data_IF_279384085780
#
_entry.id   IF_279384085780
#
_cell.length_a   1.000
_cell.length_b   1.000
_cell.length_c   1.000
_cell.angle_alpha   90.00
_cell.angle_beta   90.00
_cell.angle_gamma   90.00
#
_symmetry.space_group_name_H-M   'P 1'
#
loop_
_entity.id
_entity.type
_entity.pdbx_description
1 polymer ?
#
# COMPACT_ATOMS: atom_id res chain seq x y z
N UNK A 1 21.15 10.09 13.48
CA UNK A 1 21.25 10.09 11.98
C UNK A 1 19.82 9.86 11.42
N UNK A 2 19.22 10.73 11.29
CA UNK A 2 17.83 10.72 10.76
C UNK A 2 17.82 10.20 8.67
N UNK A 3 17.55 9.32 8.36
CA UNK A 3 17.52 9.28 7.25
C UNK A 3 17.38 10.58 5.96
N UNK A 4 18.01 10.60 5.03
CA UNK A 4 18.24 11.81 4.09
C UNK A 4 16.98 12.29 3.27
N UNK A 5 16.58 11.28 3.04
CA UNK A 5 15.54 10.92 1.44
C UNK A 5 13.96 10.31 1.55
N UNK A 6 13.61 11.21 3.00
CA UNK A 6 11.75 10.65 2.90
C UNK A 6 11.19 11.21 1.68
N UNK A 7 10.78 10.81 0.83
CA UNK A 7 10.29 11.44 -0.53
C UNK A 7 8.59 11.29 -0.30
N UNK A 8 8.16 10.14 0.39
CA UNK A 8 6.36 9.96 -0.21
C UNK A 8 6.04 9.81 1.16
N UNK A 9 5.01 9.81 1.92
CA UNK A 9 4.39 9.23 3.06
C UNK A 9 2.55 9.35 3.61
N UNK A 10 2.24 8.49 4.48
CA UNK A 10 1.34 8.07 4.73
C UNK A 10 0.90 8.18 6.35
N UNK A 11 -0.72 8.79 6.59
CA UNK A 11 -1.17 8.28 8.20
C UNK A 11 -1.62 7.51 8.06
N UNK A 12 -1.82 6.83 9.36
CA UNK A 12 -2.19 5.33 9.64
C UNK A 12 -3.96 5.64 10.03
N UNK A 13 -4.62 4.92 9.82
CA UNK A 13 -6.15 4.88 10.01
C UNK A 13 -6.38 5.75 11.26
N UNK A 14 -6.00 5.94 12.49
CA UNK A 14 -5.84 6.71 13.42
C UNK A 14 -5.08 8.42 13.23
N UNK A 15 -4.24 8.58 12.44
CA UNK A 15 -3.85 9.72 12.07
C UNK A 15 -2.70 10.11 13.33
N UNK A 16 -2.41 8.88 14.24
CA UNK A 16 -1.57 9.08 15.12
C UNK A 16 -0.27 8.89 14.28
N UNK A 17 -0.09 8.21 14.00
CA UNK A 17 1.41 7.34 13.51
C UNK A 17 1.86 8.10 11.67
N UNK A 18 2.62 8.66 11.75
CA UNK A 18 3.29 8.91 9.80
C UNK A 18 4.12 7.39 9.52
N UNK A 19 3.96 7.10 8.74
CA UNK A 19 4.72 6.09 8.15
C UNK A 19 4.95 6.90 6.55
N UNK A 20 6.55 6.84 6.79
CA UNK A 20 7.15 7.31 5.39
C UNK A 20 8.32 6.92 4.94
N UNK A 21 8.38 6.54 3.82
CA UNK A 21 8.93 5.80 3.00
C UNK A 21 10.62 6.62 2.90
N UNK A 22 11.83 5.69 3.56
CA UNK A 22 13.16 6.12 3.25
C UNK A 22 13.44 5.61 1.91
N UNK A 23 13.73 6.49 0.73
CA UNK A 23 13.51 5.52 -0.39
C UNK A 23 15.46 5.19 -1.04
N UNK A 24 16.18 5.50 0.10
CA UNK A 24 17.60 4.82 -0.69
C UNK A 24 17.94 3.52 0.49
N UNK A 25 16.72 3.29 1.65
CA UNK A 25 17.44 2.42 2.31
C UNK A 25 16.25 1.21 2.55
N UNK A 26 15.26 0.92 1.91
CA UNK A 26 14.54 -0.17 1.67
C UNK A 26 13.84 -0.22 3.22
N UNK A 27 13.45 1.09 3.87
CA UNK A 27 12.81 1.21 4.80
C UNK A 27 11.63 1.72 5.05
N UNK A 28 10.74 1.72 5.73
CA UNK A 28 9.51 2.53 6.49
C UNK A 28 10.04 3.27 7.76
N UNK A 29 9.73 4.66 8.16
CA UNK A 29 9.63 4.78 9.12
C UNK A 29 8.34 4.87 9.72
N UNK A 30 7.93 4.63 10.43
CA UNK A 30 7.10 4.90 11.55
C UNK A 30 7.01 6.31 12.84
N UNK A 31 6.56 7.08 12.74
CA UNK A 31 6.95 8.00 13.76
C UNK A 31 5.54 8.59 14.17
N UNK A 32 5.51 8.61 15.93
CA UNK A 32 4.54 8.85 16.61
C UNK A 32 4.11 10.30 16.85
N UNK A 33 3.04 10.81 15.72
CA UNK A 33 2.87 13.16 16.02
C UNK A 33 2.82 12.81 17.38
N UNK A 34 1.88 12.51 18.24
CA UNK A 34 1.56 12.90 19.80
C UNK A 34 2.97 13.00 20.94
N UNK A 35 4.46 12.00 20.54
CA UNK A 35 5.25 11.60 20.97
C UNK A 35 6.78 12.78 20.55
N UNK A 36 6.46 12.72 19.43
CA UNK A 36 7.43 13.06 18.34
C UNK A 36 8.47 12.27 18.24
N UNK A 37 8.40 11.08 18.21
CA UNK A 37 9.48 10.19 18.29
C UNK A 37 9.11 8.86 17.01
N UNK A 38 10.55 8.41 16.96
CA UNK A 38 10.30 7.20 16.17
C UNK A 38 9.51 5.74 16.90
N UNK A 39 8.46 5.31 16.16
CA UNK A 39 7.75 4.34 16.79
C UNK A 39 8.49 3.39 16.06
N UNK A 40 9.12 3.18 15.04
CA UNK A 40 9.43 1.76 14.65
C UNK A 40 10.31 2.22 13.09
N UNK A 41 11.27 1.27 12.82
CA UNK A 41 12.17 1.41 11.61
C UNK A 41 11.82 0.01 10.89
N UNK A 42 10.82 0.24 9.80
CA UNK A 42 10.24 -1.15 9.37
C UNK A 42 11.12 -1.66 8.02
N UNK A 43 11.73 -2.92 8.07
CA UNK A 43 12.44 -3.48 7.27
C UNK A 43 11.11 -3.41 5.52
N UNK A 44 11.41 -2.97 4.24
CA UNK A 44 10.65 -3.86 2.91
C UNK A 44 11.82 -3.62 2.11
N UNK A 45 10.75 -4.91 1.37
CA UNK A 45 11.88 -5.49 0.05
C UNK A 45 12.21 -5.16 -1.17
N UNK A 46 11.81 -3.90 -1.05
CA UNK A 46 12.14 -3.20 -2.27
C UNK A 46 12.27 -1.29 -2.20
N UNK A 47 12.33 -0.42 -3.04
CA UNK A 47 12.51 1.24 -2.94
C UNK A 47 9.99 1.32 -2.73
N UNK A 48 9.88 1.75 -1.67
CA UNK A 48 8.62 1.89 -1.83
C UNK A 48 8.50 3.80 -2.44
N UNK A 49 6.94 3.36 -2.89
CA UNK A 49 6.97 4.37 -3.41
C UNK A 49 5.33 4.98 -2.73
N UNK A 50 5.15 5.06 -1.89
CA UNK A 50 3.36 5.12 -1.43
C UNK A 50 2.85 5.58 -1.63
N UNK A 51 2.78 7.16 -2.37
CA UNK A 51 2.01 8.26 -1.76
C UNK A 51 1.74 8.59 -0.70
N UNK A 52 0.36 7.88 -0.64
CA UNK A 52 -0.64 8.36 0.63
C UNK A 52 -0.73 7.11 1.54
N UNK A 53 -0.39 6.03 0.82
CA UNK A 53 -0.94 4.91 1.19
C UNK A 53 -2.35 4.11 1.31
N UNK A 54 -2.29 3.21 1.54
CA UNK A 54 -3.80 3.01 1.84
C UNK A 54 -4.15 2.06 3.12
N UNK A 55 -5.18 2.41 3.60
CA UNK A 55 -5.31 2.12 5.19
C UNK A 55 -6.66 1.17 5.36
N UNK A 56 -6.78 -0.34 5.73
CA UNK A 56 -7.92 -1.29 5.96
C UNK A 56 -7.10 -2.14 6.89
N UNK A 57 -8.37 -2.66 7.26
CA UNK A 57 -8.23 -3.68 8.35
C UNK A 57 -8.13 -5.08 7.82
N UNK A 58 -7.20 -5.69 7.76
CA UNK A 58 -6.69 -6.98 7.34
C UNK A 58 -7.38 -7.80 8.13
N UNK A 59 -7.58 -8.96 7.84
CA UNK A 59 -8.82 -10.50 8.50
C UNK A 59 -7.80 -11.10 9.92
N UNK A 60 -6.39 -11.11 9.61
CA UNK A 60 -5.73 -11.68 10.60
C UNK A 60 -4.63 -10.86 11.00
N UNK A 61 -4.40 -9.58 10.89
CA UNK A 61 -3.16 -8.73 11.35
C UNK A 61 -3.62 -7.58 12.10
N UNK A 62 -5.07 -7.44 11.81
CA UNK A 62 -5.89 -5.78 12.11
C UNK A 62 -5.62 -4.75 11.70
N UNK A 63 -5.65 -3.85 11.75
CA UNK A 63 -5.16 -2.16 11.30
C UNK A 63 -4.22 -2.39 10.33
N UNK A 64 -3.82 -2.26 8.93
CA UNK A 64 -2.50 -2.09 8.51
C UNK A 64 -2.38 -0.83 7.06
N UNK A 65 -1.33 -1.02 7.10
CA UNK A 65 -0.81 0.44 6.32
C UNK A 65 -0.22 0.02 5.18
N UNK A 66 -1.06 0.11 3.72
CA UNK A 66 -0.29 -0.45 2.43
C UNK A 66 0.62 0.72 1.74
N UNK A 67 1.76 0.23 0.75
CA UNK A 67 2.35 0.39 0.25
C UNK A 67 2.70 -0.20 -1.00
N UNK A 68 2.73 0.56 -2.55
CA UNK A 68 3.22 -0.69 -3.45
C UNK A 68 4.75 -0.26 -3.85
N UNK A 69 5.05 -0.38 -4.62
CA UNK A 69 6.43 -0.78 -4.80
C UNK A 69 6.80 -0.14 -6.78
N UNK A 70 7.97 0.76 -6.76
CA UNK A 70 8.31 1.04 -8.03
C UNK A 70 8.78 -0.34 -8.83
N UNK A 71 10.01 -0.80 -8.38
CA UNK A 71 11.18 -1.70 -8.64
C UNK A 71 10.44 -2.89 -9.05
N UNK A 72 9.37 -3.10 -7.92
CA UNK A 72 8.83 -4.54 -8.46
C UNK A 72 7.40 -4.89 -7.82
N UNK A 73 6.67 -5.93 -8.21
CA UNK A 73 5.42 -6.35 -8.43
C UNK A 73 4.82 -6.66 -7.01
N UNK A 74 5.61 -6.15 -5.96
CA UNK A 74 5.08 -6.15 -3.86
C UNK A 74 4.26 -4.96 -3.93
N UNK A 75 3.62 -5.69 -3.16
CA UNK A 75 2.76 -4.49 -2.33
C UNK A 75 3.37 -4.69 -0.79
N UNK A 76 3.77 -3.75 0.24
CA UNK A 76 4.27 -4.79 1.51
C UNK A 76 2.54 -3.90 2.15
N UNK A 77 2.12 -5.22 3.31
CA UNK A 77 1.66 -4.58 4.18
C UNK A 77 2.43 -4.18 5.93
N UNK A 78 1.85 -3.36 6.35
CA UNK A 78 2.66 -2.81 7.15
C UNK A 78 1.50 -2.73 8.34
N UNK A 79 1.45 -3.32 10.06
CA UNK A 79 0.59 -3.62 10.67
C UNK A 79 0.90 -1.95 11.45
N UNK A 80 -0.17 -1.65 11.83
CA UNK A 80 -0.26 -0.23 12.58
C UNK A 80 -0.77 -0.03 13.79
N UNK A 81 -0.81 -0.92 14.80
CA UNK A 81 -1.77 -1.25 15.71
C UNK A 81 -1.25 -1.62 16.70
N UNK A 82 0.07 -1.04 17.80
CA UNK A 82 0.47 -1.59 18.73
C UNK A 82 -0.26 -1.81 20.16
N UNK A 83 -1.27 -1.25 20.16
CA UNK A 83 -2.42 -1.43 21.39
C UNK A 83 -3.40 -3.05 21.46
N UNK A 84 -3.66 -2.90 19.97
CA UNK A 84 -4.44 -4.46 19.99
C UNK A 84 -3.76 -5.47 19.63
N UNK A 85 -2.82 -4.90 18.53
CA UNK A 85 -2.21 -6.01 17.71
C UNK A 85 -0.05 -5.74 17.68
N UNK A 86 0.28 -6.08 19.12
CA UNK A 86 1.44 -5.74 19.15
C UNK A 86 2.20 -6.68 18.15
N UNK A 87 2.21 -7.58 17.99
CA UNK A 87 2.64 -8.99 17.53
C UNK A 87 3.30 -8.57 15.77
N UNK A 88 1.93 -8.20 15.45
CA UNK A 88 2.10 -7.24 13.89
C UNK A 88 2.72 -5.81 13.84
N UNK A 89 2.71 -4.90 14.81
CA UNK A 89 2.47 -3.77 14.77
C UNK A 89 4.34 -3.04 14.63
N UNK A 90 4.46 -2.29 13.56
CA UNK A 90 5.52 -2.18 12.80
C UNK A 90 6.43 -2.76 12.73
N UNK A 91 6.03 -3.92 11.88
CA UNK A 91 6.60 -4.95 10.71
C UNK A 91 5.87 -5.38 9.79
N UNK A 92 6.40 -5.67 8.34
CA UNK A 92 6.01 -6.09 7.19
C UNK A 92 5.48 -7.01 7.42
N UNK A 93 3.89 -7.68 7.54
CA UNK A 93 2.74 -8.74 8.04
C UNK A 93 2.51 -9.67 6.87
N UNK A 94 2.81 -9.02 5.59
CA UNK A 94 2.28 -9.51 4.84
C UNK A 94 2.98 -9.01 2.96
N UNK A 95 3.63 -9.52 2.19
CA UNK A 95 3.84 -9.28 0.84
C UNK A 95 2.46 -9.67 0.30
N UNK A 96 2.07 -8.82 -0.83
CA UNK A 96 0.90 -8.98 -2.05
C UNK A 96 1.75 -9.18 -2.76
N UNK A 97 1.71 -10.03 -4.16
CA UNK A 97 2.28 -9.87 -5.23
C UNK A 97 0.86 -9.22 -5.96
N UNK A 98 1.64 -7.85 -6.96
CA UNK A 98 0.94 -7.89 -7.86
C UNK A 98 1.36 -8.59 -9.15
N UNK A 99 0.70 -7.64 -10.18
CA UNK A 99 0.82 -8.03 -11.34
C UNK A 99 2.05 -8.05 -12.52
N UNK A 100 2.95 -6.24 -11.70
CA UNK A 100 4.13 -6.19 -12.42
C UNK A 100 4.46 -4.67 -11.53
N UNK A 101 5.88 -4.57 -12.06
CA UNK A 101 6.34 -3.26 -10.85
C UNK A 101 5.94 -1.71 -12.00
N UNK A 102 5.97 -0.90 -11.20
CA UNK A 102 5.51 0.28 -12.15
C UNK A 102 3.90 1.16 -11.32
N UNK A 103 4.24 0.80 -9.89
CA UNK A 103 2.93 1.08 -9.27
C UNK A 103 3.19 2.69 -8.52
N UNK A 104 2.40 3.83 -8.82
CA UNK A 104 2.62 5.26 -8.40
C UNK A 104 1.28 5.30 -7.37
N UNK A 105 0.26 4.87 -7.19
CA UNK A 105 -0.71 5.02 -6.17
C UNK A 105 -1.73 3.74 -6.04
N UNK A 106 -1.73 3.40 -4.98
CA UNK A 106 -2.70 2.65 -3.74
C UNK A 106 -4.09 3.57 -3.35
N UNK A 107 -5.17 3.26 -3.58
CA UNK A 107 -6.40 4.04 -2.83
C UNK A 107 -7.18 2.89 -2.00
N UNK A 108 -7.63 3.11 -1.38
CA UNK A 108 -9.27 2.47 -0.99
C UNK A 108 -9.71 3.33 0.53
N UNK A 109 -11.27 3.02 0.82
CA UNK A 109 -12.03 4.17 1.20
C UNK A 109 -12.72 3.75 2.64
N UNK A 110 -13.04 3.56 3.41
CA UNK A 110 -13.70 3.19 4.74
C UNK A 110 -15.28 2.11 4.21
N UNK A 111 -15.60 2.79 3.60
CA UNK A 111 -17.13 2.15 3.13
C UNK A 111 -16.87 1.43 1.61
N UNK A 112 -15.52 1.28 0.92
CA UNK A 112 -15.36 0.37 -0.29
C UNK A 112 -15.16 -1.28 0.44
N UNK A 113 -15.21 -2.29 0.21
CA UNK A 113 -15.00 -3.49 0.22
C UNK A 113 -13.76 -3.93 -0.39
N UNK A 114 -13.08 -3.12 -1.42
CA UNK A 114 -11.97 -2.69 -2.41
C UNK A 114 -10.54 -2.16 -2.26
N UNK A 115 -9.29 -2.44 -1.99
CA UNK A 115 -8.36 -1.80 -2.28
C UNK A 115 -7.77 -1.90 -3.61
N UNK A 116 -8.20 -0.55 -4.50
CA UNK A 116 -7.89 -0.10 -5.39
C UNK A 116 -6.28 0.31 -5.83
N UNK A 117 -5.40 -0.77 -6.80
CA UNK A 117 -4.17 -0.57 -7.21
C UNK A 117 -4.02 0.31 -8.62
N UNK A 118 -3.42 1.80 -8.61
CA UNK A 118 -3.56 2.06 -10.15
C UNK A 118 -1.67 1.58 -10.54
N UNK A 119 -1.63 1.24 -11.77
CA UNK A 119 -0.30 0.76 -12.37
C UNK A 119 -0.14 1.82 -13.63
N UNK A 120 1.19 2.09 -13.60
CA UNK A 120 1.45 2.71 -15.14
C UNK A 120 1.99 1.65 -15.93
N UNK A 121 1.46 1.76 -16.80
CA UNK A 121 2.07 0.54 -18.07
C UNK A 121 2.11 -0.83 -17.54
N UNK A 122 1.66 -1.52 -17.62
CA UNK A 122 1.50 -3.08 -17.87
C UNK A 122 1.88 -2.95 -19.24
N UNK A 123 3.54 -3.40 -19.89
CA UNK A 123 3.41 -4.18 -21.08
C UNK A 123 2.91 -5.73 -21.19
N UNK A 124 1.99 -5.77 -21.01
CA UNK A 124 1.63 -7.07 -21.29
C UNK A 124 1.33 -7.42 -23.21
N UNK A 125 2.27 -7.84 -23.85
CA UNK A 125 2.26 -7.98 -25.19
C UNK A 125 2.56 -6.69 -26.31
N UNK A 126 3.28 -5.87 -26.05
CA UNK A 126 3.79 -4.43 -26.42
C UNK A 126 2.43 -3.80 -27.16
N UNK A 127 1.46 -3.61 -26.21
CA UNK A 127 0.45 -2.24 -25.83
C UNK A 127 1.09 -1.88 -24.47
N UNK A 128 1.10 -0.43 -24.42
CA UNK A 128 0.95 -0.18 -23.50
C UNK A 128 -0.60 0.45 -22.88
N UNK A 129 -1.07 -0.47 -22.18
CA UNK A 129 -2.38 -0.29 -21.62
C UNK A 129 -2.09 0.29 -19.97
N UNK A 130 -3.03 1.03 -19.42
CA UNK A 130 -2.81 1.41 -18.30
C UNK A 130 -4.00 0.25 -17.32
N UNK A 131 -3.68 -0.40 -16.47
CA UNK A 131 -4.49 -1.48 -15.96
C UNK A 131 -4.66 -1.08 -14.43
N UNK A 132 -6.16 -1.07 -13.81
CA UNK A 132 -6.25 -0.87 -12.71
C UNK A 132 -6.40 -2.32 -12.12
N UNK A 133 -5.92 -2.73 -10.92
CA UNK A 133 -5.96 -3.60 -9.93
C UNK A 133 -6.53 -3.43 -9.12
N UNK A 134 -7.45 -4.45 -8.23
CA UNK A 134 -7.88 -4.55 -6.95
C UNK A 134 -7.78 -5.83 -6.24
N UNK A 135 -8.08 -5.14 -5.14
CA UNK A 135 -7.79 -6.51 -3.81
C UNK A 135 -9.25 -6.79 -3.31
N UNK A 136 -10.12 -7.35 -2.67
CA UNK A 136 -10.97 -7.06 -1.83
C UNK A 136 -10.39 -7.46 -0.31
N UNK A 137 -10.71 -6.80 0.41
CA UNK A 137 -10.22 -6.52 1.84
C UNK A 137 -10.47 -7.61 2.43
N UNK A 138 -11.86 -8.63 2.44
CA UNK A 138 -12.14 -9.73 2.60
C UNK A 138 -10.75 -10.67 2.94
N UNK A 139 -10.63 -10.99 1.51
CA UNK A 139 -9.33 -11.77 1.22
C UNK A 139 -8.19 -11.67 1.25
N UNK A 140 -7.74 -10.29 1.13
CA UNK A 140 -6.01 -9.48 1.12
C UNK A 140 -5.65 -10.30 0.29
N UNK A 141 -6.35 -10.79 -1.18
CA UNK A 141 -5.22 -11.07 -2.07
C UNK A 141 -6.11 -10.49 -3.54
N UNK A 142 -4.91 -9.97 -4.72
CA UNK A 142 -5.40 -9.62 -5.20
C UNK A 142 -6.03 -10.20 -6.50
N UNK A 143 -7.02 -9.97 -6.48
CA UNK A 143 -8.11 -10.57 -7.53
C UNK A 143 -7.50 -10.05 -9.02
N UNK A 144 -8.01 -10.87 -10.32
CA UNK A 144 -7.78 -10.90 -11.61
C UNK A 144 -8.21 -9.93 -12.03
N UNK A 145 -7.60 -9.11 -13.03
CA UNK A 145 -8.21 -7.72 -13.60
C UNK A 145 -9.49 -7.65 -13.94
N UNK A 146 -10.23 -7.05 -13.76
CA UNK A 146 -11.35 -6.54 -14.49
C UNK A 146 -10.63 -5.66 -16.10
N UNK A 147 -10.77 -6.45 -17.42
CA UNK A 147 -10.23 -5.87 -18.27
C UNK A 147 -10.93 -4.47 -18.53
N UNK A 148 -10.19 -2.79 -18.52
CA UNK A 148 -10.82 -1.74 -18.62
C UNK A 148 -11.16 -1.56 -19.92
N UNK A 149 -12.11 -2.12 -20.83
CA UNK A 149 -12.46 -2.16 -22.01
C UNK A 149 -12.63 -0.53 -22.34
N UNK A 150 -12.71 0.53 -22.17
CA UNK A 150 -12.83 1.92 -22.45
C UNK A 150 -13.99 1.90 -22.93
N UNK A 151 -15.35 1.41 -22.24
CA UNK A 151 -16.82 1.67 -22.36
C UNK A 151 -17.08 2.29 -21.13
N UNK A 152 -17.90 3.66 -21.44
CA UNK A 152 -18.61 3.76 -20.10
C UNK A 152 -19.80 3.49 -19.98
N UNK A 153 -20.76 2.69 -18.96
CA UNK A 153 -21.33 1.42 -18.64
C UNK A 153 -22.75 2.46 -19.16
N UNK A 154 -23.26 2.03 -20.14
CA UNK A 154 -24.99 2.65 -20.51
C UNK A 154 -25.40 2.05 -19.01
N UNK A 155 -26.12 2.86 -18.47
CA UNK A 155 -27.38 2.32 -17.48
C UNK A 155 -28.62 2.47 -18.06
N UNK A 156 -29.10 0.96 -18.20
CA UNK A 156 -30.39 0.91 -18.79
C UNK A 156 -31.08 0.77 -17.12
N UNK A 157 -32.14 1.64 -17.94
CA UNK A 157 -33.64 1.62 -16.71
C UNK A 157 -33.89 0.87 -16.08
#
# INVERSE_FOLDING_TARGET
HAARFLHDGGWDATKRYFLAAANHSDKVAAVDSKDHKMAGLIDVEAIPHPGRGANFVHPKYGPVWATAHLGNENIALIGTDPENHPDSAWKMVQALKGQGGGYLFIKTHPNSKLVVWMHQNVIIGGLGCSCICCCARRSARVETPLPWTGGIPQLTS
#
